data_IF_097248985053
#
_entry.id   IF_097248985053
#
_cell.length_a   1.000
_cell.length_b   1.000
_cell.length_c   1.000
_cell.angle_alpha   90.00
_cell.angle_beta   90.00
_cell.angle_gamma   90.00
#
_symmetry.space_group_name_H-M   'P 1'
#
loop_
_entity.id
_entity.type
_entity.pdbx_description
1 polymer ?
#
# COMPACT_ATOMS: atom_id res chain seq x y z
N UNK A 1 -0.88 -7.59 -17.22
CA UNK A 1 0.59 -7.21 -16.27
C UNK A 1 0.79 -8.51 -15.70
N UNK A 2 2.55 -8.77 -16.61
CA UNK A 2 2.80 -10.42 -16.51
C UNK A 2 3.99 -10.71 -15.54
N UNK A 3 4.96 -9.61 -15.07
CA UNK A 3 6.05 -9.75 -13.74
C UNK A 3 6.22 -8.11 -13.36
N UNK A 4 6.99 -7.96 -12.51
CA UNK A 4 7.21 -6.55 -12.21
C UNK A 4 7.78 -5.69 -12.56
N UNK A 5 8.87 -6.15 -13.96
CA UNK A 5 9.07 -5.20 -14.74
C UNK A 5 7.83 -4.24 -15.67
N UNK A 6 7.04 -4.95 -15.97
CA UNK A 6 5.88 -4.41 -16.78
C UNK A 6 5.21 -3.40 -16.19
N UNK A 7 4.95 -3.85 -14.62
CA UNK A 7 4.71 -3.08 -13.56
C UNK A 7 5.18 -1.70 -13.33
N UNK A 8 6.44 -1.62 -13.45
CA UNK A 8 7.66 -0.50 -13.46
C UNK A 8 6.92 0.08 -14.53
N UNK A 9 7.17 -0.32 -15.70
CA UNK A 9 7.19 0.41 -17.05
C UNK A 9 5.66 1.18 -16.85
N UNK A 10 4.56 0.36 -16.48
CA UNK A 10 3.15 0.89 -16.53
C UNK A 10 3.50 2.47 -15.40
N UNK A 11 4.18 1.85 -14.37
CA UNK A 11 3.91 3.49 -13.10
C UNK A 11 4.60 4.52 -13.84
N UNK A 12 5.58 4.18 -14.62
CA UNK A 12 6.66 5.38 -15.62
C UNK A 12 5.78 5.57 -16.52
N UNK A 13 4.98 5.10 -17.63
CA UNK A 13 4.05 5.37 -18.22
C UNK A 13 2.71 6.43 -18.22
N UNK A 14 2.44 5.78 -16.67
CA UNK A 14 1.18 6.58 -16.17
C UNK A 14 1.68 7.90 -15.48
N UNK A 15 3.22 8.51 -15.49
CA UNK A 15 3.57 9.46 -14.89
C UNK A 15 3.53 9.72 -13.43
N UNK A 16 3.48 8.58 -12.81
CA UNK A 16 4.06 8.67 -11.60
C UNK A 16 5.39 8.21 -10.89
N UNK A 17 5.63 9.54 -10.00
CA UNK A 17 6.71 9.92 -9.87
C UNK A 17 7.29 8.44 -8.37
N UNK A 18 8.16 7.81 -9.30
CA UNK A 18 8.10 6.17 -8.73
C UNK A 18 10.52 6.29 -8.66
N UNK A 19 10.11 5.78 -7.17
CA UNK A 19 11.98 5.88 -6.92
C UNK A 19 12.09 4.23 -6.30
N UNK A 20 12.60 3.50 -7.58
CA UNK A 20 12.96 1.93 -7.07
C UNK A 20 14.14 1.67 -5.98
N UNK A 21 13.89 1.23 -5.32
CA UNK A 21 14.18 0.90 -3.79
C UNK A 21 14.93 -0.32 -3.67
N UNK A 22 14.40 -1.25 -3.94
CA UNK A 22 14.98 -3.10 -4.44
C UNK A 22 14.57 -3.63 -5.30
N UNK A 23 15.09 -4.70 -5.94
CA UNK A 23 15.04 -5.54 -7.18
C UNK A 23 13.14 -5.82 -7.77
N UNK A 24 12.45 -5.81 -6.56
CA UNK A 24 11.06 -6.46 -6.67
C UNK A 24 10.71 -5.22 -5.59
N UNK A 25 10.71 -3.78 -5.36
CA UNK A 25 10.18 -2.53 -4.78
C UNK A 25 10.36 -1.87 -5.72
N UNK A 26 9.01 -1.27 -5.64
CA UNK A 26 9.01 0.34 -6.42
C UNK A 26 7.78 1.25 -5.33
N UNK A 27 9.09 2.59 -4.97
CA UNK A 27 7.89 3.78 -4.00
C UNK A 27 7.13 4.51 -5.10
N UNK A 28 5.88 4.72 -4.71
CA UNK A 28 5.36 5.99 -6.05
C UNK A 28 5.06 6.98 -4.40
N UNK A 29 5.32 7.93 -4.87
CA UNK A 29 4.69 9.14 -4.33
C UNK A 29 3.51 10.17 -5.44
N UNK A 30 2.41 9.73 -4.36
CA UNK A 30 0.91 9.79 -4.32
C UNK A 30 0.81 11.12 -4.06
N UNK A 31 0.40 12.27 -4.77
CA UNK A 31 0.11 13.60 -4.40
C UNK A 31 -1.30 13.70 -4.38
N UNK A 32 -1.70 13.70 -3.07
CA UNK A 32 -3.33 14.71 -2.78
C UNK A 32 -3.41 15.85 -2.36
N UNK A 33 -5.04 15.92 -2.53
CA UNK A 33 -5.09 17.04 -2.03
C UNK A 33 -4.56 18.18 -2.81
N UNK A 34 -4.44 18.69 -4.39
CA UNK A 34 -4.01 19.05 -4.86
C UNK A 34 -2.81 19.66 -4.63
N UNK A 35 -1.81 18.47 -4.44
CA UNK A 35 0.05 18.52 -4.42
C UNK A 35 -0.09 19.11 -2.63
N UNK A 36 -1.00 19.38 -2.18
CA UNK A 36 -0.93 19.85 -0.25
C UNK A 36 0.10 18.89 0.69
N UNK A 37 -0.45 17.74 -0.14
CA UNK A 37 0.01 15.70 0.86
C UNK A 37 0.17 14.93 0.11
N UNK A 38 1.20 14.18 0.46
CA UNK A 38 1.97 12.96 -0.11
C UNK A 38 1.60 11.91 0.64
N UNK A 39 1.26 10.84 0.06
CA UNK A 39 1.53 9.40 0.49
C UNK A 39 2.23 8.53 -0.36
N UNK A 40 3.16 7.93 0.68
CA UNK A 40 4.42 7.01 -0.20
C UNK A 40 3.12 5.35 -0.07
N UNK A 41 3.40 4.72 -1.48
CA UNK A 41 3.19 3.67 -1.92
C UNK A 41 3.75 2.62 -2.12
N UNK A 42 4.19 1.75 -1.74
CA UNK A 42 4.94 0.65 -1.35
C UNK A 42 4.01 -0.60 -2.83
N UNK A 43 5.19 -0.85 -3.95
CA UNK A 43 4.61 -2.21 -5.08
C UNK A 43 5.64 -2.89 -5.04
N UNK A 44 5.36 -4.16 -4.27
CA UNK A 44 6.11 -5.39 -4.46
C UNK A 44 5.88 -6.47 -4.96
N UNK A 45 6.83 -7.33 -5.41
CA UNK A 45 6.28 -8.71 -5.71
C UNK A 45 6.67 -9.80 -4.50
N UNK A 46 5.99 -10.59 -4.94
CA UNK A 46 5.81 -11.57 -3.97
C UNK A 46 5.13 -12.87 -4.15
N UNK A 47 5.72 -14.41 -4.08
CA UNK A 47 4.92 -15.61 -4.18
C UNK A 47 4.51 -15.90 -2.58
N UNK A 48 3.50 -17.28 -3.68
CA UNK A 48 2.43 -17.66 -2.53
C UNK A 48 3.40 -19.15 -2.26
N UNK A 49 2.84 -19.44 -1.55
CA UNK A 49 3.39 -21.04 -0.85
C UNK A 49 3.27 -22.28 -2.68
N UNK A 50 2.83 -21.86 -3.55
CA UNK A 50 3.39 -22.46 -5.06
C UNK A 50 3.71 -21.85 -6.01
N UNK A 51 4.15 -20.69 -5.94
CA UNK A 51 5.26 -20.00 -6.11
C UNK A 51 5.17 -18.84 -7.51
N UNK A 52 3.52 -18.94 -7.33
CA UNK A 52 2.77 -17.90 -8.23
C UNK A 52 2.88 -16.25 -7.42
N UNK A 53 3.09 -15.44 -8.79
CA UNK A 53 3.49 -13.99 -7.91
C UNK A 53 2.53 -13.21 -7.64
N UNK A 54 2.09 -12.60 -7.02
CA UNK A 54 1.69 -11.57 -6.19
C UNK A 54 1.87 -10.01 -6.24
N UNK A 55 1.37 -9.31 -6.77
CA UNK A 55 1.39 -7.99 -6.28
C UNK A 55 0.92 -7.67 -5.42
N UNK A 56 2.04 -7.21 -4.10
CA UNK A 56 1.52 -6.27 -3.04
C UNK A 56 1.72 -5.14 -3.22
N UNK A 57 0.37 -3.99 -2.76
CA UNK A 57 0.44 -3.19 -3.17
C UNK A 57 0.37 -1.94 -1.68
N UNK A 58 1.10 -1.24 -1.29
CA UNK A 58 1.05 -1.03 0.67
C UNK A 58 1.05 0.20 0.89
N UNK A 59 0.65 0.90 1.68
CA UNK A 59 1.14 2.09 2.25
C UNK A 59 1.14 2.12 4.17
N UNK A 60 2.70 2.77 4.67
CA UNK A 60 2.30 3.26 6.44
C UNK A 60 1.30 3.81 6.51
N UNK A 61 0.42 3.88 7.43
CA UNK A 61 -0.26 4.54 8.11
C UNK A 61 0.05 4.77 9.37
N UNK A 62 0.92 4.00 10.18
CA UNK A 62 0.95 4.70 11.86
C UNK A 62 2.45 3.42 11.92
N UNK A 63 3.13 4.24 13.36
CA UNK A 63 3.70 3.00 14.17
C UNK A 63 3.27 1.75 14.70
N UNK A 64 3.47 0.59 14.88
CA UNK A 64 2.89 -0.29 15.52
C UNK A 64 2.40 0.02 17.34
N UNK A 65 3.04 1.46 18.14
CA UNK A 65 3.45 1.44 19.66
C UNK A 65 1.79 2.08 19.87
N UNK A 66 1.16 1.02 20.48
CA UNK A 66 -0.19 1.78 21.42
C UNK A 66 -1.64 0.73 20.26
N UNK A 67 -1.35 -0.02 19.45
CA UNK A 67 -1.63 -0.47 18.67
C UNK A 67 -3.29 -1.33 19.22
N UNK A 68 -4.10 -1.41 18.90
CA UNK A 68 -5.30 -2.22 19.29
C UNK A 68 -5.88 -2.92 18.60
N UNK A 69 -5.08 -4.02 18.76
CA UNK A 69 -5.30 -5.67 17.18
C UNK A 69 -7.18 -5.96 17.12
N UNK A 70 -7.57 -5.81 18.64
CA UNK A 70 -9.12 -6.20 18.05
C UNK A 70 -9.83 -5.05 17.32
N UNK A 71 -9.45 -3.52 17.54
CA UNK A 71 -9.89 -2.61 16.76
C UNK A 71 -9.50 -3.13 15.22
N UNK A 72 -8.08 -3.23 15.07
CA UNK A 72 -7.75 -3.49 13.61
C UNK A 72 -8.18 -4.75 12.97
N UNK A 73 -8.15 -6.00 13.47
CA UNK A 73 -9.10 -6.88 13.07
C UNK A 73 -10.67 -6.33 12.60
N UNK A 74 -10.94 -5.94 13.63
CA UNK A 74 -12.67 -5.42 13.25
C UNK A 74 -12.75 -4.79 12.06
N UNK A 75 -12.06 -4.19 12.03
CA UNK A 75 -11.65 -3.02 10.56
C UNK A 75 -11.29 -3.70 9.60
N UNK A 76 -10.68 -4.53 9.55
CA UNK A 76 -10.07 -5.84 8.58
C UNK A 76 -11.48 -6.22 7.94
N UNK A 77 -12.46 -6.73 9.10
CA UNK A 77 -13.64 -7.69 8.70
C UNK A 77 -14.28 -6.31 7.61
N UNK A 78 -14.56 -5.03 8.38
CA UNK A 78 -15.42 -3.72 7.95
C UNK A 78 -14.86 -3.41 6.60
N UNK A 79 -13.50 -3.19 5.95
CA UNK A 79 -12.71 -3.04 4.71
C UNK A 79 -13.24 -3.68 3.82
N UNK A 80 -13.55 -2.70 2.80
CA UNK A 80 -13.78 -3.19 1.25
C UNK A 80 -12.27 -2.93 0.36
N UNK A 81 -11.72 -2.43 0.87
CA UNK A 81 -10.06 -1.61 0.89
C UNK A 81 -9.20 -2.15 1.00
N UNK A 82 -8.59 -3.01 0.87
CA UNK A 82 -7.54 -3.49 1.36
C UNK A 82 -7.53 -3.86 3.08
N UNK A 83 -6.68 -4.38 3.33
CA UNK A 83 -6.38 -5.40 5.14
C UNK A 83 -5.19 -4.51 5.56
N UNK A 84 -5.01 -4.29 7.30
CA UNK A 84 -4.43 -3.64 7.99
C UNK A 84 -3.50 -5.07 8.12
N UNK A 85 -2.17 -5.18 7.96
CA UNK A 85 -1.29 -5.67 8.60
C UNK A 85 0.16 -4.96 9.38
N UNK A 86 1.09 -5.80 9.45
CA UNK A 86 2.45 -5.08 10.57
C UNK A 86 3.21 -5.43 9.02
N UNK A 87 4.47 -4.74 8.69
CA UNK A 87 5.46 -4.16 8.26
C UNK A 87 6.49 -3.23 8.79
N UNK A 88 8.14 -3.69 8.16
CA UNK A 88 8.56 -3.03 8.43
C UNK A 88 8.78 -1.75 7.69
N UNK A 89 9.61 -0.86 8.46
CA UNK A 89 9.76 0.57 7.45
C UNK A 89 11.09 1.08 8.38
N UNK A 90 11.75 1.10 7.52
CA UNK A 90 13.25 2.07 7.83
C UNK A 90 13.56 0.99 9.40
N UNK A 91 13.41 -0.29 9.98
CA UNK A 91 13.53 -0.93 10.95
C UNK A 91 12.65 -0.71 12.24
N UNK A 92 11.23 -0.16 11.37
CA UNK A 92 10.51 0.14 12.75
C UNK A 92 9.25 -0.20 11.75
N UNK A 93 8.73 -1.33 13.14
CA UNK A 93 7.31 -1.92 12.67
C UNK A 93 6.77 -1.08 12.53
N UNK A 94 5.45 -0.58 11.51
CA UNK A 94 4.79 0.03 11.14
C UNK A 94 3.16 -1.17 10.81
N UNK A 95 1.95 -0.42 11.28
CA UNK A 95 1.21 -0.95 10.63
C UNK A 95 0.68 0.09 9.01
N UNK A 96 0.91 -1.31 8.09
CA UNK A 96 0.16 -0.89 7.15
C UNK A 96 -1.03 -0.81 6.17
N UNK A 97 -1.92 -0.78 5.95
CA UNK A 97 -2.70 -0.80 4.89
C UNK A 97 -1.92 -1.74 3.34
N UNK A 98 -2.90 -2.29 3.48
CA UNK A 98 -2.32 -3.18 1.95
C UNK A 98 -3.00 -3.92 1.65
N UNK A 99 -2.96 -4.42 0.00
CA UNK A 99 -3.36 -5.54 -0.95
C UNK A 99 -2.75 -6.09 -1.45
N UNK A 100 -3.00 -7.64 -1.91
CA UNK A 100 -2.39 -8.69 -2.70
C UNK A 100 -3.11 -9.15 -3.85
N UNK A 101 -2.60 -8.88 -5.10
CA UNK A 101 -3.57 -9.07 -6.35
C UNK A 101 -2.47 -10.23 -7.04
N UNK A 102 -2.96 -11.52 -7.33
CA UNK A 102 -2.53 -12.21 -7.98
C UNK A 102 -2.02 -11.74 -9.68
N UNK A 103 -0.99 -12.17 -10.26
CA UNK A 103 -0.60 -11.11 -11.27
C UNK A 103 -1.11 -11.97 -12.36
N UNK A 104 -2.09 -13.02 -12.47
CA UNK A 104 -3.23 -13.88 -12.61
C UNK A 104 -4.05 -12.88 -13.24
N UNK A 105 -4.75 -11.94 -13.91
CA UNK A 105 -5.93 -11.34 -14.32
C UNK A 105 -5.57 -9.94 -13.82
N UNK A 106 -4.49 -9.44 -13.36
CA UNK A 106 -4.13 -8.18 -13.51
C UNK A 106 -3.54 -7.35 -14.33
N UNK A 107 -4.80 -6.24 -14.28
CA UNK A 107 -4.81 -5.17 -15.67
C UNK A 107 -4.13 -3.98 -15.21
N UNK A 108 -3.36 -3.05 -16.04
CA UNK A 108 -2.91 -2.28 -15.84
C UNK A 108 -4.04 -0.84 -15.32
N UNK A 109 -5.23 -0.73 -15.50
CA UNK A 109 -6.43 0.18 -15.20
C UNK A 109 -6.27 -0.48 -13.53
N UNK A 110 -6.19 -2.15 -12.90
CA UNK A 110 -6.63 -2.33 -11.74
C UNK A 110 -5.23 -1.87 -10.58
N UNK A 111 -3.55 -1.98 -11.62
CA UNK A 111 -2.60 -1.56 -10.72
C UNK A 111 -3.00 0.45 -9.97
N UNK A 112 -3.75 1.01 -11.22
CA UNK A 112 -3.88 2.82 -11.00
C UNK A 112 -5.30 2.62 -10.10
N UNK A 113 -6.03 1.21 -9.57
CA UNK A 113 -7.09 1.43 -9.11
C UNK A 113 -6.83 1.48 -7.52
N UNK A 114 -5.25 0.61 -7.41
CA UNK A 114 -5.03 -0.46 -6.25
C UNK A 114 -4.50 1.12 -5.85
N UNK A 115 -3.36 1.49 -6.41
CA UNK A 115 -2.91 2.99 -5.81
C UNK A 115 -3.35 4.05 -5.44
N UNK A 116 -4.40 4.02 -6.11
CA UNK A 116 -5.43 5.45 -5.72
C UNK A 116 -6.11 4.97 -4.48
N UNK A 117 -6.71 3.69 -4.12
CA UNK A 117 -7.49 3.52 -3.36
C UNK A 117 -6.58 2.97 -1.88
N UNK A 118 -5.58 2.21 -2.35
CA UNK A 118 -4.57 2.40 -0.89
C UNK A 118 -4.12 3.42 -0.67
N UNK A 119 -3.63 4.24 -1.50
CA UNK A 119 -2.93 5.64 -1.25
C UNK A 119 -4.23 6.70 -0.26
N UNK A 120 -5.46 6.95 -1.09
CA UNK A 120 -6.46 7.78 -0.24
C UNK A 120 -6.93 7.50 0.59
N UNK A 121 -7.11 6.11 0.96
CA UNK A 121 -7.74 5.15 2.39
C UNK A 121 -6.69 5.47 3.22
N UNK A 122 -5.49 5.00 3.44
CA UNK A 122 -4.08 5.22 3.67
C UNK A 122 -4.00 6.47 4.55
N UNK A 123 -3.73 8.02 3.30
CA UNK A 123 -3.72 9.08 3.99
C UNK A 123 -4.64 9.43 5.14
N UNK A 124 -6.19 9.12 5.17
CA UNK A 124 -7.23 9.51 5.56
C UNK A 124 -7.36 8.75 7.09
N UNK A 125 -6.47 7.20 7.17
CA UNK A 125 -6.41 6.85 8.18
C UNK A 125 -5.20 7.68 9.00
N UNK A 126 -3.77 8.19 8.48
CA UNK A 126 -2.49 9.05 8.57
C UNK A 126 -3.59 9.47 9.22
N UNK A 127 -4.32 10.77 8.86
CA UNK A 127 -5.11 11.98 9.65
C UNK A 127 -6.04 11.50 10.60
N UNK A 128 -6.60 10.35 10.47
CA UNK A 128 -7.15 10.27 11.73
C UNK A 128 -6.44 10.08 13.06
N UNK A 129 -5.61 8.93 12.83
CA UNK A 129 -4.14 8.72 13.63
C UNK A 129 -3.45 10.13 14.23
N UNK A 130 -3.03 10.53 13.55
CA UNK A 130 -2.01 11.98 13.78
C UNK A 130 -3.05 13.20 14.62
N UNK A 131 -4.28 13.59 14.08
CA UNK A 131 -4.93 14.44 14.46
C UNK A 131 -5.64 14.94 15.99
N UNK A 132 -4.43 13.70 17.20
CA UNK A 132 -5.33 13.96 18.15
C UNK A 132 -6.60 13.49 18.88
N UNK A 133 -7.04 11.86 18.47
CA UNK A 133 -8.59 11.72 19.24
C UNK A 133 -8.77 10.24 19.30
N UNK A 134 -8.25 9.93 19.86
CA UNK A 134 -8.17 8.16 20.46
C UNK A 134 -8.90 7.63 18.94
N UNK A 135 -8.03 6.64 18.48
CA UNK A 135 -8.66 5.01 18.34
C UNK A 135 -7.93 4.07 18.42
N UNK A 136 -7.27 4.23 19.61
CA UNK A 136 -6.52 2.88 20.41
C UNK A 136 -7.24 2.97 21.69
#
# INVERSE_FOLDING_TARGET
MRNFDSIRQHLKSSGYRSTIEEEDVVCIELSLEHGKRHQSIFLSELDDDDGRPYLRVSTAVAPTTGLDARRALAFNWQSRVGYLAIGELDGVPHLQLCENRPYEGLEAAEVDRLVLEIGGLGDRMERMLSGGGDLF
#
